data_IF_017031591165
#
_entry.id   IF_017031591165
#
_cell.length_a   1.000
_cell.length_b   1.000
_cell.length_c   1.000
_cell.angle_alpha   90.00
_cell.angle_beta   90.00
_cell.angle_gamma   90.00
#
_symmetry.space_group_name_H-M   'P 1'
#
loop_
_entity.id
_entity.type
_entity.pdbx_description
1 polymer ?
#
# COMPACT_ATOMS: atom_id res chain seq x y z
N UNK A 1 -25.33 4.50 1.36
CA UNK A 1 -23.66 4.86 1.41
C UNK A 1 -22.58 3.23 1.66
N UNK A 2 -22.13 2.70 0.41
CA UNK A 2 -21.65 1.28 1.24
C UNK A 2 -20.08 2.31 1.68
N UNK A 3 -19.96 1.90 2.86
CA UNK A 3 -18.75 2.77 3.27
C UNK A 3 -17.47 1.90 2.08
N UNK A 4 -16.44 2.73 2.37
CA UNK A 4 -14.95 2.62 2.17
C UNK A 4 -14.33 1.48 2.71
N UNK A 5 -14.46 1.01 3.63
CA UNK A 5 -13.62 -0.17 4.36
C UNK A 5 -14.96 -1.35 3.71
N UNK A 6 -16.07 -1.29 3.55
CA UNK A 6 -16.52 -2.71 3.09
C UNK A 6 -16.39 -2.63 1.59
N UNK A 7 -16.10 -1.64 0.85
CA UNK A 7 -15.45 -1.75 -0.41
C UNK A 7 -14.52 -2.26 -0.56
N UNK A 8 -13.39 -1.63 0.41
CA UNK A 8 -11.56 -2.29 0.13
C UNK A 8 -11.85 -3.93 0.57
N UNK A 9 -12.54 -4.33 1.73
CA UNK A 9 -12.77 -5.62 1.90
C UNK A 9 -13.48 -6.74 1.19
N UNK A 10 -14.47 -6.33 0.36
CA UNK A 10 -15.14 -6.98 -1.21
C UNK A 10 -13.68 -7.33 -2.11
N UNK A 11 -13.27 -6.19 -2.21
CA UNK A 11 -11.96 -6.33 -3.04
C UNK A 11 -10.97 -7.07 -3.30
N UNK A 12 -10.44 -6.84 -1.38
CA UNK A 12 -9.03 -7.84 -1.47
C UNK A 12 -9.97 -9.52 -1.18
N UNK A 13 -11.48 -9.86 -0.92
CA UNK A 13 -11.92 -10.90 -0.84
C UNK A 13 -11.93 -11.74 -2.08
N UNK A 14 -12.34 -10.35 -2.92
CA UNK A 14 -12.30 -11.30 -4.69
C UNK A 14 -10.59 -11.43 -5.16
N UNK A 15 -9.65 -10.58 -4.56
CA UNK A 15 -8.36 -10.69 -5.28
C UNK A 15 -7.68 -12.00 -4.49
N UNK A 16 -7.94 -12.17 -3.30
CA UNK A 16 -7.62 -13.62 -2.53
C UNK A 16 -8.49 -15.09 -2.89
N UNK A 17 -9.37 -14.46 -3.59
CA UNK A 17 -10.16 -15.42 -4.29
C UNK A 17 -10.03 -16.27 -5.47
N UNK A 18 -9.97 -15.03 -5.90
CA UNK A 18 -8.90 -15.30 -7.60
C UNK A 18 -7.36 -15.82 -7.99
N UNK A 19 -6.86 -15.19 -6.50
CA UNK A 19 -5.23 -16.25 -6.50
C UNK A 19 -4.62 -16.53 -5.46
N UNK A 20 -5.64 -16.81 -5.09
CA UNK A 20 -5.06 -17.33 -3.21
C UNK A 20 -4.98 -18.94 -3.00
N UNK A 21 -4.86 -19.98 -4.33
CA UNK A 21 -3.49 -20.34 -3.81
C UNK A 21 -2.92 -21.24 -5.48
N UNK A 22 -1.75 -21.56 -5.26
CA UNK A 22 -1.13 -22.17 -6.70
C UNK A 22 -0.14 -21.39 -7.37
N UNK A 23 0.08 -20.43 -7.18
CA UNK A 23 1.08 -19.20 -7.22
C UNK A 23 2.37 -19.46 -7.08
N UNK A 24 3.42 -19.30 -7.72
CA UNK A 24 4.95 -19.24 -7.15
C UNK A 24 5.09 -17.53 -6.62
N UNK A 25 5.62 -17.66 -5.80
CA UNK A 25 6.38 -15.78 -5.57
C UNK A 25 6.85 -14.97 -7.11
N UNK A 26 7.79 -15.75 -7.96
CA UNK A 26 7.43 -14.96 -9.05
C UNK A 26 6.14 -14.82 -10.05
N UNK A 27 5.28 -16.15 -10.30
CA UNK A 27 4.02 -15.32 -10.57
C UNK A 27 3.14 -14.37 -9.88
N UNK A 28 3.34 -14.40 -8.69
CA UNK A 28 2.47 -13.38 -8.01
C UNK A 28 3.42 -11.80 -8.12
N UNK A 29 4.73 -11.58 -8.36
CA UNK A 29 5.28 -10.70 -8.78
C UNK A 29 5.08 -10.22 -10.08
N UNK A 30 4.94 -11.03 -10.98
CA UNK A 30 4.42 -10.43 -12.40
C UNK A 30 2.60 -10.03 -12.72
N UNK A 31 1.88 -10.35 -11.69
CA UNK A 31 0.99 -10.25 -11.86
C UNK A 31 0.89 -9.17 -11.59
N UNK A 32 1.24 -8.39 -10.39
CA UNK A 32 1.33 -7.13 -9.45
C UNK A 32 1.90 -6.52 -10.50
N UNK A 33 3.07 -6.12 -11.09
CA UNK A 33 3.52 -5.77 -11.96
C UNK A 33 2.57 -5.57 -13.49
N UNK A 34 2.23 -6.43 -13.97
CA UNK A 34 1.07 -6.49 -14.83
C UNK A 34 -0.09 -5.38 -14.51
N UNK A 35 -0.42 -5.28 -13.06
CA UNK A 35 -1.80 -4.69 -12.37
C UNK A 35 -1.63 -3.33 -12.29
N UNK A 36 -0.46 -3.00 -11.81
CA UNK A 36 0.42 -1.48 -11.74
C UNK A 36 0.57 -1.41 -13.02
N UNK A 37 1.00 -1.60 -14.28
CA UNK A 37 1.05 -1.21 -15.30
C UNK A 37 -0.15 -1.00 -15.99
N UNK A 38 -0.97 -1.64 -15.88
CA UNK A 38 -2.36 -1.14 -16.38
C UNK A 38 -2.98 -0.13 -15.70
N UNK A 39 -2.81 -0.21 -14.24
CA UNK A 39 -3.79 1.20 -13.77
C UNK A 39 -2.73 2.33 -14.10
N UNK A 40 -1.10 2.36 -14.56
CA UNK A 40 -0.21 3.69 -14.78
C UNK A 40 -0.71 3.92 -16.27
N UNK A 41 -1.27 3.03 -17.15
CA UNK A 41 -1.37 3.13 -18.32
C UNK A 41 -2.62 4.11 -18.28
N UNK A 42 -4.12 3.25 -17.13
CA UNK A 42 -5.18 4.13 -17.28
C UNK A 42 -5.43 5.83 -16.53
N UNK A 43 -4.31 5.11 -16.00
CA UNK A 43 -3.91 7.01 -14.98
C UNK A 43 -3.25 8.03 -16.22
N UNK A 44 -2.36 7.83 -17.02
CA UNK A 44 -1.55 8.26 -17.65
C UNK A 44 -2.82 8.81 -19.07
N UNK A 45 -3.64 8.30 -19.35
CA UNK A 45 -4.35 8.28 -20.16
C UNK A 45 -5.88 9.38 -19.90
N UNK A 46 -5.99 9.01 -18.61
CA UNK A 46 -6.81 10.01 -17.80
C UNK A 46 -6.30 11.19 -16.76
N UNK A 47 -5.13 11.51 -17.32
CA UNK A 47 -4.37 12.34 -16.53
C UNK A 47 -5.15 13.73 -15.85
N UNK A 48 -6.22 14.32 -17.00
CA UNK A 48 -7.03 15.60 -16.52
C UNK A 48 -8.27 15.50 -15.85
N UNK A 49 -8.59 13.98 -15.49
CA UNK A 49 -10.17 14.04 -15.29
C UNK A 49 -9.63 13.00 -13.89
N UNK A 50 -8.89 12.34 -13.68
CA UNK A 50 -9.20 11.49 -12.76
C UNK A 50 -7.41 11.73 -11.82
N UNK A 51 -7.81 12.20 -10.62
CA UNK A 51 -7.16 12.56 -9.16
C UNK A 51 -7.38 11.15 -8.34
N UNK A 52 -5.50 9.96 -8.71
CA UNK A 52 -5.99 8.64 -8.23
C UNK A 52 -4.98 9.07 -6.82
N UNK A 53 -5.33 8.70 -5.83
CA UNK A 53 -4.98 8.35 -4.24
C UNK A 53 -4.79 6.76 -4.26
N UNK A 54 -3.64 6.25 -3.64
CA UNK A 54 -2.90 5.07 -3.74
C UNK A 54 -2.37 5.00 -2.41
N UNK A 55 -3.08 3.43 -1.77
CA UNK A 55 -2.83 3.10 -0.44
C UNK A 55 -2.56 1.01 -0.64
N UNK A 56 -1.47 1.08 0.20
CA UNK A 56 -0.86 -0.26 0.51
C UNK A 56 -0.75 -0.69 1.71
N UNK A 57 -1.25 -1.81 2.19
CA UNK A 57 -1.18 -2.09 3.84
C UNK A 57 0.02 -2.91 3.40
N UNK A 58 0.57 -2.86 4.75
CA UNK A 58 2.26 -4.27 5.14
C UNK A 58 1.91 -4.42 6.44
N UNK A 59 0.26 -3.94 6.74
CA UNK A 59 0.18 -4.67 7.91
C UNK A 59 0.56 -6.08 8.26
N UNK A 60 1.05 -6.54 9.62
CA UNK A 60 0.94 -8.08 9.78
C UNK A 60 2.03 -8.74 8.71
N UNK A 61 2.74 -7.85 7.57
CA UNK A 61 3.93 -8.56 7.95
C UNK A 61 5.10 -9.11 8.48
N UNK A 62 5.63 -10.09 8.50
CA UNK A 62 7.08 -10.19 9.47
C UNK A 62 7.77 -9.61 9.92
N UNK A 63 7.83 -8.08 9.00
CA UNK A 63 9.16 -7.50 8.76
C UNK A 63 9.71 -6.53 10.17
N UNK A 64 9.06 -6.63 11.34
CA UNK A 64 9.51 -6.51 12.73
C UNK A 64 10.23 -7.38 13.32
N UNK A 65 9.92 -8.65 12.66
CA UNK A 65 10.37 -9.86 13.58
C UNK A 65 11.45 -10.20 13.02
N UNK A 66 11.25 -10.03 11.64
CA UNK A 66 12.38 -10.53 10.87
C UNK A 66 13.59 -10.55 11.31
N UNK A 67 14.62 -11.45 11.20
CA UNK A 67 16.19 -11.53 11.74
C UNK A 67 16.99 -12.81 10.52
N UNK A 68 17.89 -12.21 10.34
CA UNK A 68 18.75 -12.32 9.07
C UNK A 68 20.26 -12.88 9.97
N UNK A 69 20.13 -13.02 11.42
CA UNK A 69 21.59 -13.37 12.32
C UNK A 69 22.12 -12.38 12.61
N UNK A 70 21.35 -11.08 12.75
CA UNK A 70 22.07 -9.56 13.46
C UNK A 70 21.25 -9.11 14.08
N UNK A 71 20.14 -9.76 14.47
CA UNK A 71 19.35 -9.50 15.31
C UNK A 71 18.05 -8.65 14.65
N UNK A 72 16.87 -8.46 15.22
CA UNK A 72 15.64 -7.82 14.89
C UNK A 72 15.58 -6.07 14.15
N UNK A 73 15.07 -5.52 13.57
CA UNK A 73 15.40 -4.21 13.41
C UNK A 73 14.65 -3.44 14.12
N UNK A 74 15.79 -2.19 14.50
CA UNK A 74 14.48 -1.42 15.48
C UNK A 74 14.26 -0.40 14.81
N UNK A 75 13.67 -0.39 13.62
CA UNK A 75 12.51 0.35 12.85
C UNK A 75 12.62 -0.58 11.11
N UNK A 76 11.41 -0.40 10.55
CA UNK A 76 11.22 -1.19 9.03
C UNK A 76 10.51 0.28 8.56
N UNK A 77 11.38 0.69 7.36
CA UNK A 77 10.76 1.99 7.00
C UNK A 77 10.36 1.57 5.24
N UNK A 78 9.91 2.64 4.39
CA UNK A 78 9.49 2.28 3.23
C UNK A 78 10.18 3.29 2.60
N UNK A 79 11.20 3.22 1.34
CA UNK A 79 11.61 4.18 0.56
C UNK A 79 10.47 5.47 0.45
N UNK A 80 11.19 7.05 0.69
CA UNK A 80 9.95 8.17 0.18
C UNK A 80 9.80 7.86 -1.54
N UNK A 81 8.12 6.72 -1.94
CA UNK A 81 7.01 7.06 -2.86
C UNK A 81 7.37 8.77 -3.84
N UNK A 82 8.35 8.38 -4.89
CA UNK A 82 8.33 9.62 -6.11
C UNK A 82 6.91 9.11 -6.34
N UNK A 83 5.64 8.65 -6.17
CA UNK A 83 4.19 8.58 -6.82
C UNK A 83 3.41 9.37 -5.79
N UNK A 84 2.95 10.67 -6.14
CA UNK A 84 1.95 11.86 -5.54
C UNK A 84 0.87 10.78 -4.74
N UNK A 85 0.90 10.98 -4.18
CA UNK A 85 -0.89 10.78 -3.36
C UNK A 85 -0.82 9.27 -2.75
N UNK A 86 0.06 8.98 -2.23
CA UNK A 86 0.64 7.59 -1.89
C UNK A 86 0.14 7.89 -0.19
N UNK A 87 -0.07 6.51 -0.11
CA UNK A 87 -0.11 6.17 1.43
C UNK A 87 0.39 5.03 1.95
N UNK A 88 0.85 4.80 2.91
CA UNK A 88 1.71 2.80 2.86
C UNK A 88 1.79 3.58 4.61
N UNK A 89 0.74 1.54 5.04
CA UNK A 89 0.44 1.69 6.83
C UNK A 89 1.15 0.20 6.77
N UNK A 90 1.99 0.58 7.87
CA UNK A 90 2.77 -0.26 8.16
C UNK A 90 2.45 -0.95 9.78
N UNK A 91 2.87 -1.80 10.25
CA UNK A 91 2.34 -2.08 11.99
C UNK A 91 4.28 -1.14 12.75
N UNK A 92 3.26 -0.49 13.77
CA UNK A 92 4.31 0.26 14.36
C UNK A 92 4.98 -0.75 14.93
N UNK A 93 6.28 -0.32 15.37
CA UNK A 93 7.01 -0.43 16.91
C UNK A 93 6.07 -1.07 18.02
N UNK A 94 5.37 0.40 18.56
CA UNK A 94 4.60 -0.18 19.49
C UNK A 94 3.07 -1.06 19.17
N UNK A 95 2.94 -2.19 20.78
CA UNK A 95 2.21 -3.18 20.24
C UNK A 95 0.91 -2.43 20.20
N UNK A 96 0.14 -3.17 18.85
CA UNK A 96 -1.15 -2.96 18.22
C UNK A 96 -1.32 -1.52 17.27
N UNK A 97 -0.28 -0.67 17.48
CA UNK A 97 -0.14 0.74 16.32
C UNK A 97 -0.02 0.80 15.42
N UNK A 98 -0.57 1.56 14.31
CA UNK A 98 -0.28 1.64 12.79
C UNK A 98 0.56 2.90 12.50
N UNK A 99 1.62 2.49 11.75
CA UNK A 99 2.49 3.66 11.27
C UNK A 99 1.67 4.17 9.99
N UNK A 100 1.72 5.34 9.53
CA UNK A 100 1.31 5.86 7.89
C UNK A 100 2.36 6.36 7.80
N UNK A 101 3.00 6.27 6.71
CA UNK A 101 3.70 7.02 5.89
C UNK A 101 2.99 7.52 4.45
N UNK A 102 3.14 9.14 4.55
CA UNK A 102 2.47 9.88 3.82
C UNK A 102 2.95 10.66 2.88
N UNK A 103 2.42 10.29 1.31
CA UNK A 103 3.32 11.16 0.23
C UNK A 103 1.97 12.16 -0.23
N UNK A 104 1.91 13.25 0.16
CA UNK A 104 1.64 14.40 -0.61
C UNK A 104 1.70 15.80 -0.91
N UNK A 105 1.47 16.44 -2.11
CA UNK A 105 2.23 17.27 -2.56
C UNK A 105 1.70 18.53 -1.05
N UNK A 106 2.54 19.33 -0.70
CA UNK A 106 2.32 20.37 0.06
C UNK A 106 1.61 21.16 0.55
N UNK A 107 0.42 21.56 0.13
CA UNK A 107 -0.45 22.47 0.25
C UNK A 107 -2.02 21.17 0.75
N UNK A 108 -1.58 20.10 0.39
CA UNK A 108 -2.66 18.89 0.92
C UNK A 108 -2.20 18.38 2.10
N UNK A 109 -0.85 18.51 2.11
CA UNK A 109 -0.13 17.62 3.57
C UNK A 109 -0.19 19.05 4.70
N UNK A 110 -0.26 20.24 4.64
CA UNK A 110 -0.60 20.98 5.06
C UNK A 110 -2.16 21.03 5.79
N UNK A 111 -3.07 20.83 4.80
CA UNK A 111 -4.03 20.50 5.54
C UNK A 111 -4.49 19.23 6.28
N UNK A 112 -3.85 18.22 5.80
CA UNK A 112 -3.68 17.19 6.59
C UNK A 112 -3.14 17.32 7.98
N UNK A 113 -2.05 18.19 7.86
CA UNK A 113 -1.77 17.88 9.57
C UNK A 113 -2.34 18.73 10.12
N UNK A 114 -3.53 19.83 10.04
CA UNK A 114 -4.62 20.67 10.49
C UNK A 114 -5.46 20.05 11.06
N UNK A 115 -6.32 19.07 10.36
CA UNK A 115 -7.38 18.47 10.55
C UNK A 115 -7.33 17.88 12.13
#
# INVERSE_FOLDING_TARGET
MKSIAAALKNAAAGFFKKFGNGLTADKCYLLICESIEAETKMIRENKSEIEVYRCSSLCRYPFNEMNFGLGKPIWVGMFNSKIKNTFILMDSLKPGGIEALVTLEKDKMAILEKD
#
